data_IF_559404811798
#
_entry.id   IF_559404811798
#
_cell.length_a   1.000
_cell.length_b   1.000
_cell.length_c   1.000
_cell.angle_alpha   90.00
_cell.angle_beta   90.00
_cell.angle_gamma   90.00
#
_symmetry.space_group_name_H-M   'P 1'
#
loop_
_entity.id
_entity.type
_entity.pdbx_description
1 polymer ?
#
# COMPACT_ATOMS: atom_id res chain seq x y z
N UNK A 1 0.72 9.64 -17.52
CA UNK A 1 0.03 10.44 -18.27
C UNK A 1 -0.18 11.78 -17.84
N UNK A 2 -0.90 12.56 -18.99
CA UNK A 2 -0.23 14.00 -19.13
C UNK A 2 -1.35 14.41 -17.48
N UNK A 3 -1.62 15.62 -16.89
CA UNK A 3 -2.59 16.52 -16.08
C UNK A 3 -3.70 17.17 -17.15
N UNK A 4 -4.71 16.81 -16.69
CA UNK A 4 -5.88 17.83 -17.30
C UNK A 4 -7.15 18.03 -16.78
N UNK A 5 -8.46 18.11 -17.19
CA UNK A 5 -9.44 18.66 -16.67
C UNK A 5 -9.72 16.95 -16.17
N UNK A 6 -10.72 16.71 -15.50
CA UNK A 6 -12.17 15.71 -15.30
C UNK A 6 -12.47 14.74 -16.45
N UNK A 7 -13.10 15.41 -18.01
CA UNK A 7 -13.56 14.90 -18.74
C UNK A 7 -12.86 14.31 -20.02
N UNK A 8 -11.48 14.90 -20.29
CA UNK A 8 -10.07 13.73 -20.41
C UNK A 8 -10.17 12.38 -20.50
N UNK A 9 -10.63 12.75 -19.26
CA UNK A 9 -10.68 10.96 -18.70
C UNK A 9 -11.87 10.29 -18.69
N UNK A 10 -12.91 10.95 -19.15
CA UNK A 10 -14.17 10.16 -19.05
C UNK A 10 -14.09 8.22 -19.70
N UNK A 11 -12.92 8.62 -20.88
CA UNK A 11 -13.10 7.05 -21.21
C UNK A 11 -12.62 6.09 -20.18
N UNK A 12 -11.83 6.31 -19.44
CA UNK A 12 -11.86 5.73 -17.85
C UNK A 12 -13.00 4.95 -17.18
N UNK A 13 -13.92 5.81 -17.49
CA UNK A 13 -15.28 5.55 -16.60
C UNK A 13 -15.82 3.90 -17.23
N UNK A 14 -16.14 3.08 -16.35
CA UNK A 14 -16.61 1.73 -16.59
C UNK A 14 -18.36 1.73 -16.34
N UNK A 15 -18.93 3.05 -15.94
CA UNK A 15 -19.57 2.82 -15.63
C UNK A 15 -20.76 4.08 -16.60
N UNK A 16 -22.24 3.66 -17.18
CA UNK A 16 -22.53 4.59 -17.73
C UNK A 16 -23.52 5.40 -17.00
N UNK A 17 -23.53 5.16 -15.90
CA UNK A 17 -24.92 5.88 -14.86
C UNK A 17 -24.36 6.45 -13.36
N UNK A 18 -24.76 6.97 -12.85
CA UNK A 18 -24.22 7.56 -11.28
C UNK A 18 -25.03 6.35 -10.69
N UNK A 19 -26.10 5.86 -11.00
CA UNK A 19 -27.25 4.38 -10.25
C UNK A 19 -26.00 3.50 -10.24
N UNK A 20 -25.91 2.81 -11.52
CA UNK A 20 -24.80 2.34 -12.34
C UNK A 20 -23.54 1.88 -10.89
N UNK A 21 -23.15 2.65 -10.88
CA UNK A 21 -21.49 3.47 -10.16
C UNK A 21 -21.93 3.00 -8.77
N UNK A 22 -23.10 3.41 -8.19
CA UNK A 22 -23.72 3.43 -6.78
C UNK A 22 -24.04 2.05 -6.04
N UNK A 23 -24.29 1.14 -7.34
CA UNK A 23 -24.98 0.28 -7.18
C UNK A 23 -24.18 -0.79 -6.82
N UNK A 24 -22.60 -0.77 -7.84
CA UNK A 24 -21.23 -1.85 -8.02
C UNK A 24 -20.61 -1.53 -6.61
N UNK A 25 -20.90 0.00 -6.32
CA UNK A 25 -20.33 0.35 -5.15
C UNK A 25 -20.80 -0.14 -3.48
N UNK A 26 -21.51 -0.53 -3.77
CA UNK A 26 -22.83 -1.08 -2.53
C UNK A 26 -22.43 -2.54 -2.37
N UNK A 27 -22.67 -2.85 -3.89
CA UNK A 27 -22.44 -4.80 -3.63
C UNK A 27 -20.45 -4.84 -3.10
N UNK A 28 -19.89 -4.45 -3.34
CA UNK A 28 -18.73 -4.30 -2.82
C UNK A 28 -18.84 -4.28 -1.82
N UNK A 29 -19.09 -3.08 -0.80
CA UNK A 29 -19.22 -2.92 0.41
C UNK A 29 -20.10 -3.90 0.95
N UNK A 30 -21.18 -4.32 0.36
CA UNK A 30 -21.96 -5.68 1.25
C UNK A 30 -21.28 -6.87 1.23
N UNK A 31 -19.90 -7.07 0.30
CA UNK A 31 -19.01 -8.75 -0.03
C UNK A 31 -18.15 -8.16 1.04
N UNK A 32 -17.71 -6.86 1.36
CA UNK A 32 -16.74 -6.66 2.39
C UNK A 32 -16.91 -5.80 3.75
N UNK A 33 -17.91 -6.25 4.04
CA UNK A 33 -18.14 -5.29 5.43
C UNK A 33 -17.28 -5.09 6.23
N UNK A 34 -16.08 -5.43 6.67
CA UNK A 34 -15.22 -5.32 7.70
C UNK A 34 -13.71 -4.44 6.86
N UNK A 35 -14.16 -4.22 5.57
CA UNK A 35 -12.88 -4.00 4.83
C UNK A 35 -12.10 -2.66 5.22
N UNK A 36 -13.18 -1.84 5.43
CA UNK A 36 -12.52 -0.32 5.99
C UNK A 36 -12.71 -0.53 7.81
N UNK A 37 -11.91 0.24 8.14
CA UNK A 37 -12.15 0.82 9.37
C UNK A 37 -13.18 2.00 9.16
N UNK A 38 -13.91 2.57 10.25
CA UNK A 38 -14.86 3.80 10.21
C UNK A 38 -14.04 5.10 9.65
N UNK A 39 -12.95 5.20 9.98
CA UNK A 39 -12.50 6.45 9.31
C UNK A 39 -12.19 6.52 7.93
N UNK A 40 -11.44 5.03 7.47
CA UNK A 40 -10.92 4.82 5.76
C UNK A 40 -12.29 4.89 5.29
N UNK A 41 -13.58 4.35 5.92
CA UNK A 41 -14.86 4.35 4.90
C UNK A 41 -15.45 6.03 4.93
N UNK A 42 -15.16 6.88 6.08
CA UNK A 42 -15.11 8.22 5.61
C UNK A 42 -14.61 8.64 4.14
N UNK A 43 -13.71 8.44 3.80
CA UNK A 43 -12.32 8.86 3.34
C UNK A 43 -13.01 8.00 1.93
N UNK A 44 -13.24 7.16 1.93
CA UNK A 44 -14.06 5.48 0.76
C UNK A 44 -14.92 6.70 0.43
N UNK A 45 -16.16 7.16 1.17
CA UNK A 45 -16.75 7.94 0.84
C UNK A 45 -17.00 9.24 0.02
N UNK A 46 -15.86 10.10 0.56
CA UNK A 46 -15.77 11.34 0.05
C UNK A 46 -14.68 10.72 -1.45
N UNK A 47 -14.19 9.96 -1.55
CA UNK A 47 -13.46 9.81 -2.68
C UNK A 47 -14.63 9.38 -4.23
N UNK A 48 -15.23 8.08 -3.44
CA UNK A 48 -16.63 8.15 -4.23
C UNK A 48 -17.62 9.57 -4.68
N UNK A 49 -17.60 10.68 -3.27
CA UNK A 49 -18.45 11.46 -4.27
C UNK A 49 -17.79 12.42 -4.80
N UNK A 50 -16.57 12.58 -5.25
CA UNK A 50 -15.52 12.99 -5.96
C UNK A 50 -15.85 12.31 -7.49
N UNK A 51 -16.12 10.68 -7.52
CA UNK A 51 -16.24 10.23 -8.25
C UNK A 51 -17.65 10.06 -9.43
N UNK A 52 -18.76 11.51 -8.69
CA UNK A 52 -20.34 11.29 -9.54
C UNK A 52 -20.18 11.93 -11.05
N UNK A 53 -19.11 13.17 -10.67
CA UNK A 53 -19.22 14.44 -12.08
C UNK A 53 -18.99 13.12 -13.55
N UNK A 54 -17.71 12.51 -13.35
CA UNK A 54 -17.57 10.98 -14.25
C UNK A 54 -17.91 9.78 -13.58
N UNK A 55 -18.93 9.38 -13.78
CA UNK A 55 -19.42 7.91 -12.63
C UNK A 55 -18.01 6.93 -12.48
N UNK A 56 -17.64 7.00 -11.19
CA UNK A 56 -16.61 6.22 -10.87
C UNK A 56 -15.58 6.55 -11.24
N UNK A 57 -14.83 8.03 -11.70
CA UNK A 57 -13.79 8.93 -12.05
C UNK A 57 -13.20 10.33 -11.35
N UNK A 58 -12.68 9.53 -10.65
CA UNK A 58 -12.09 11.03 -9.69
C UNK A 58 -10.62 11.40 -9.92
N UNK A 59 -10.81 13.00 -10.19
CA UNK A 59 -9.39 13.53 -10.47
C UNK A 59 -8.90 14.80 -9.88
N UNK A 60 -8.15 14.24 -7.88
CA UNK A 60 -7.57 15.06 -7.62
C UNK A 60 -6.60 15.03 -6.73
N UNK A 61 -5.83 15.93 -5.92
CA UNK A 61 -4.77 15.40 -4.77
C UNK A 61 -5.03 15.03 -3.96
N UNK A 62 -4.34 13.55 -2.69
CA UNK A 62 -4.95 13.36 -2.09
C UNK A 62 -5.26 14.43 -0.59
N UNK A 63 -4.34 15.58 -0.51
CA UNK A 63 -4.50 16.85 0.40
C UNK A 63 -5.70 17.19 -0.10
N UNK A 64 -6.41 17.17 -0.97
CA UNK A 64 -7.88 17.94 -1.25
C UNK A 64 -8.68 17.24 -1.14
N UNK A 65 -8.50 15.67 -1.11
CA UNK A 65 -9.58 14.85 -0.86
C UNK A 65 -9.81 14.67 0.87
N UNK A 66 -8.48 14.83 1.60
CA UNK A 66 -7.94 14.66 2.78
C UNK A 66 -8.81 15.94 3.54
N UNK A 67 -8.51 16.95 3.31
CA UNK A 67 -9.26 18.61 3.39
C UNK A 67 -10.60 18.24 3.57
N UNK A 68 -11.25 17.86 2.53
CA UNK A 68 -13.04 17.68 2.36
C UNK A 68 -13.37 16.63 3.27
N UNK A 69 -12.32 15.41 3.89
CA UNK A 69 -12.85 14.72 4.81
C UNK A 69 -13.24 15.49 6.63
N UNK A 70 -12.49 16.56 6.46
CA UNK A 70 -12.21 17.61 7.79
C UNK A 70 -13.74 17.96 8.30
N UNK A 71 -14.39 18.52 7.79
CA UNK A 71 -16.05 18.41 7.59
C UNK A 71 -17.19 17.15 8.44
N UNK A 72 -16.42 15.94 7.92
CA UNK A 72 -17.27 15.10 8.30
C UNK A 72 -16.57 13.64 9.93
N UNK A 73 -16.51 14.52 11.23
CA UNK A 73 -16.40 14.62 12.08
C UNK A 73 -14.92 13.89 12.23
N UNK A 74 -14.15 15.29 12.40
CA UNK A 74 -12.74 15.59 12.91
C UNK A 74 -11.79 15.29 12.19
N UNK A 75 -11.93 14.99 10.85
CA UNK A 75 -11.19 14.91 9.78
C UNK A 75 -10.22 13.56 10.13
N UNK A 76 -9.57 13.41 9.04
CA UNK A 76 -8.68 12.10 8.83
C UNK A 76 -7.25 12.30 8.48
N UNK A 77 -6.43 11.60 8.90
CA UNK A 77 -4.96 11.72 8.49
C UNK A 77 -4.54 11.73 7.04
N UNK A 78 -3.81 12.24 6.38
CA UNK A 78 -3.17 11.66 4.97
C UNK A 78 -2.89 9.63 4.78
N UNK A 79 -2.32 9.74 6.19
CA UNK A 79 -1.75 8.31 6.28
C UNK A 79 -3.17 7.35 6.54
N UNK A 80 -3.99 7.52 7.31
CA UNK A 80 -5.61 6.99 6.73
C UNK A 80 -5.86 6.84 5.49
N UNK A 81 -5.96 7.84 4.25
CA UNK A 81 -6.94 7.75 3.28
C UNK A 81 -5.77 6.60 2.74
N UNK A 82 -4.31 7.00 2.96
CA UNK A 82 -3.26 6.20 1.82
C UNK A 82 -3.80 4.61 2.30
N UNK A 83 -4.16 4.75 3.83
CA UNK A 83 -4.62 3.21 4.07
C UNK A 83 -5.34 2.39 3.10
N UNK A 84 -6.49 3.38 3.08
CA UNK A 84 -8.15 3.19 2.93
C UNK A 84 -7.48 2.86 1.35
N UNK A 85 -7.01 3.75 0.24
CA UNK A 85 -6.72 3.18 -1.09
C UNK A 85 -6.13 2.06 -1.37
N UNK A 86 -4.84 1.55 -0.21
CA UNK A 86 -4.20 0.58 -0.24
C UNK A 86 -5.06 -0.69 -0.54
N UNK A 87 -6.35 -0.48 0.33
CA UNK A 87 -7.27 -1.60 0.80
C UNK A 87 -7.94 -1.75 -0.59
N UNK A 88 -8.37 -0.80 -0.41
CA UNK A 88 -9.72 -0.82 -1.95
C UNK A 88 -8.79 -1.15 -2.91
N UNK A 89 -7.45 -1.02 -3.40
CA UNK A 89 -6.48 -1.42 -4.37
C UNK A 89 -6.77 -2.85 -4.58
N UNK A 90 -6.18 -3.65 -2.90
CA UNK A 90 -5.67 -4.65 -2.80
C UNK A 90 -7.19 -5.92 -3.33
N UNK A 91 -8.04 -5.08 -2.82
CA UNK A 91 -9.46 -6.00 -3.26
C UNK A 91 -10.05 -5.64 -4.90
N UNK A 92 -8.90 -5.09 -5.77
CA UNK A 92 -9.76 -4.70 -6.64
C UNK A 92 -11.01 -3.25 -7.34
N UNK A 93 -11.26 -2.82 -6.29
CA UNK A 93 -12.41 -2.45 -6.58
C UNK A 93 -12.13 -0.66 -7.08
N UNK A 94 -10.63 -0.41 -6.96
CA UNK A 94 -9.77 1.05 -7.10
C UNK A 94 -8.87 0.84 -8.24
N UNK A 95 -8.26 1.82 -8.96
CA UNK A 95 -6.89 1.66 -10.13
C UNK A 95 -6.72 3.23 -9.73
N UNK A 96 -5.00 3.27 -9.84
CA UNK A 96 -4.87 4.79 -9.58
C UNK A 96 -3.69 5.06 -10.67
N UNK A 97 -4.18 6.01 -11.27
CA UNK A 97 -2.94 6.56 -12.16
C UNK A 97 -2.11 7.85 -11.99
N UNK A 98 -0.93 7.78 -11.54
CA UNK A 98 -0.46 8.96 -11.66
C UNK A 98 0.12 10.08 -12.65
N UNK A 99 -0.92 11.33 -12.93
CA UNK A 99 -0.48 11.90 -14.13
C UNK A 99 0.83 13.53 -13.87
N UNK A 100 1.30 13.53 -14.38
CA UNK A 100 2.16 14.44 -14.44
C UNK A 100 2.33 16.03 -15.37
N UNK A 101 2.65 17.10 -14.83
CA UNK A 101 2.77 18.38 -15.80
C UNK A 101 3.56 18.54 -16.67
N UNK A 102 3.02 18.90 -17.69
CA UNK A 102 3.97 19.51 -18.62
C UNK A 102 5.23 20.10 -18.11
N UNK A 103 5.29 20.87 -17.24
CA UNK A 103 6.88 21.49 -17.13
C UNK A 103 7.62 20.45 -16.01
N UNK A 104 6.86 18.69 -15.91
CA UNK A 104 7.58 17.76 -15.29
C UNK A 104 7.13 17.65 -14.19
N UNK A 105 7.55 16.87 -12.91
CA UNK A 105 6.98 16.57 -11.68
C UNK A 105 5.48 15.89 -11.46
N UNK A 106 5.14 15.65 -10.39
CA UNK A 106 3.65 14.68 -10.22
C UNK A 106 2.66 16.19 -9.97
N UNK A 107 1.43 15.84 -10.64
CA UNK A 107 0.08 16.35 -10.52
C UNK A 107 -0.77 15.29 -9.67
N UNK A 108 -1.92 15.77 -10.07
CA UNK A 108 -3.35 15.22 -9.63
C UNK A 108 -3.34 13.84 -9.69
N UNK A 109 -3.89 12.88 -9.16
CA UNK A 109 -3.96 11.58 -9.68
C UNK A 109 -5.25 11.23 -9.78
N UNK A 110 -5.81 10.45 -11.20
CA UNK A 110 -6.71 9.89 -11.33
C UNK A 110 -7.42 8.59 -10.44
N UNK A 111 -7.95 8.52 -9.81
CA UNK A 111 -8.43 7.23 -9.60
C UNK A 111 -9.96 6.77 -10.02
N UNK A 112 -9.83 5.31 -10.65
CA UNK A 112 -10.49 5.06 -11.37
C UNK A 112 -11.18 3.72 -10.62
N UNK A 113 -13.09 3.43 -10.06
CA UNK A 113 -13.39 2.46 -9.46
C UNK A 113 -13.86 1.52 -11.30
N UNK A 114 -13.16 0.07 -10.15
CA UNK A 114 -13.57 -0.66 -11.42
C UNK A 114 -14.91 -1.52 -11.18
N UNK A 115 -15.65 -2.01 -11.86
CA UNK A 115 -17.13 -2.52 -11.64
C UNK A 115 -16.96 -3.97 -10.47
N UNK A 116 -17.95 -3.91 -9.71
CA UNK A 116 -18.04 -5.03 -8.94
C UNK A 116 -18.12 -6.03 -9.79
N UNK A 117 -17.06 -6.86 -10.11
CA UNK A 117 -17.70 -8.35 -11.24
C UNK A 117 -17.49 -9.31 -9.53
N UNK A 118 -18.46 -10.38 -9.15
CA UNK A 118 -18.11 -11.27 -7.98
C UNK A 118 -16.98 -12.05 -9.01
N UNK A 119 -15.89 -12.76 -8.04
CA UNK A 119 -15.59 -13.83 -8.74
C UNK A 119 -16.78 -14.52 -8.60
N UNK A 120 -16.28 -15.48 -9.73
CA UNK A 120 -17.46 -17.11 -9.83
C UNK A 120 -15.83 -17.70 -9.25
N UNK A 121 -16.30 -18.23 -7.76
CA UNK A 121 -15.51 -18.79 -7.10
C UNK A 121 -15.46 -20.04 -8.40
N UNK A 122 -14.31 -20.25 -9.11
CA UNK A 122 -13.74 -21.16 -9.90
C UNK A 122 -13.76 -22.35 -8.52
N UNK A 123 -14.77 -23.32 -8.91
CA UNK A 123 -15.06 -24.50 -8.15
C UNK A 123 -13.80 -25.25 -8.26
N UNK A 124 -12.87 -25.23 -7.43
CA UNK A 124 -11.65 -26.44 -7.07
C UNK A 124 -12.34 -27.17 -8.23
N UNK A 125 -12.13 -27.63 -9.18
CA UNK A 125 -12.58 -28.98 -9.74
C UNK A 125 -11.86 -30.24 -8.81
N UNK A 126 -12.93 -30.92 -8.48
CA UNK A 126 -12.38 -32.36 -7.72
C UNK A 126 -11.65 -33.19 -8.82
N UNK A 127 -10.75 -33.68 -8.34
CA UNK A 127 -9.67 -34.39 -9.18
C UNK A 127 -10.40 -35.96 -9.15
N UNK A 128 -11.06 -35.92 -10.63
CA UNK A 128 -11.77 -37.06 -10.72
C UNK A 128 -11.19 -38.86 -10.71
N UNK A 129 -10.11 -38.12 -10.55
CA UNK A 129 -9.02 -39.79 -10.37
C UNK A 129 -7.79 -39.42 -9.21
N UNK A 130 -7.77 -39.76 -8.02
CA UNK A 130 -6.63 -40.14 -7.30
C UNK A 130 -5.32 -40.96 -8.23
N UNK A 131 -4.11 -39.99 -8.25
CA UNK A 131 -3.27 -40.72 -8.94
C UNK A 131 -2.52 -42.01 -7.84
N UNK A 132 -2.12 -42.74 -8.10
CA UNK A 132 -1.63 -43.79 -7.02
C UNK A 132 -0.23 -42.87 -6.60
N UNK A 133 0.02 -43.07 -5.20
CA UNK A 133 1.54 -42.64 -4.61
C UNK A 133 2.35 -43.21 -5.38
N UNK A 134 2.84 -42.37 -5.89
CA UNK A 134 4.35 -42.50 -6.57
C UNK A 134 5.49 -43.01 -5.10
N UNK A 135 5.64 -44.43 -5.49
CA UNK A 135 6.39 -45.43 -4.31
C UNK A 135 7.73 -44.86 -4.34
N UNK A 136 8.01 -43.70 -2.92
CA UNK A 136 9.14 -43.11 -2.91
C UNK A 136 10.17 -44.07 -2.00
N UNK A 137 10.83 -44.01 -3.26
CA UNK A 137 12.51 -44.99 -2.55
C UNK A 137 13.08 -44.27 -1.54
N UNK A 138 13.01 -44.98 -0.56
CA UNK A 138 13.97 -44.45 0.78
C UNK A 138 14.94 -43.88 0.37
N UNK A 139 14.88 -42.43 0.92
CA UNK A 139 16.26 -41.70 0.92
C UNK A 139 16.54 -41.61 2.38
N UNK A 140 17.93 -42.40 2.77
CA UNK A 140 18.46 -42.93 4.14
C UNK A 140 18.92 -41.59 4.36
N UNK A 141 18.26 -40.40 4.25
CA UNK A 141 18.34 -38.86 4.89
C UNK A 141 18.39 -38.89 6.41
N UNK A 142 19.87 -38.89 6.78
CA UNK A 142 19.79 -39.01 8.31
C UNK A 142 19.40 -37.85 9.17
N UNK A 143 18.14 -38.49 9.62
CA UNK A 143 17.47 -37.29 10.68
C UNK A 143 18.30 -36.57 11.63
N UNK A 144 18.93 -35.57 11.33
CA UNK A 144 19.35 -34.44 12.26
C UNK A 144 18.22 -34.13 12.74
N UNK A 145 18.09 -34.20 14.04
CA UNK A 145 16.73 -33.50 14.75
C UNK A 145 17.06 -32.15 14.73
N UNK A 146 15.85 -31.33 14.32
CA UNK A 146 15.55 -29.71 14.17
C UNK A 146 16.10 -29.43 15.78
N UNK A 147 15.92 -29.86 16.54
CA UNK A 147 15.83 -29.14 17.58
C UNK A 147 17.73 -29.16 17.59
N UNK A 148 18.39 -29.45 17.34
CA UNK A 148 20.19 -29.49 17.84
C UNK A 148 20.40 -28.27 16.80
N UNK A 149 19.97 -27.71 15.52
CA UNK A 149 20.07 -26.77 14.63
C UNK A 149 19.61 -25.58 15.28
N UNK A 150 18.27 -25.72 16.03
CA UNK A 150 17.68 -24.73 16.52
C UNK A 150 19.43 -24.07 17.98
N UNK A 151 19.75 -25.32 18.70
CA UNK A 151 19.79 -24.70 19.85
C UNK A 151 21.34 -24.44 19.43
N UNK A 152 22.07 -24.89 18.04
CA UNK A 152 23.43 -24.12 17.88
C UNK A 152 23.04 -22.67 17.26
N UNK A 153 22.14 -22.35 16.86
CA UNK A 153 21.89 -21.05 16.20
C UNK A 153 21.30 -19.81 17.38
N UNK A 154 20.76 -20.26 18.11
CA UNK A 154 20.89 -19.77 19.85
C UNK A 154 22.17 -19.37 20.45
N UNK A 155 23.40 -20.43 20.52
CA UNK A 155 24.64 -20.42 21.13
C UNK A 155 24.95 -19.31 20.84
N UNK A 156 25.30 -19.25 19.13
CA UNK A 156 25.72 -18.45 18.56
C UNK A 156 25.52 -16.94 17.88
N UNK A 157 24.45 -16.74 18.38
CA UNK A 157 23.62 -15.35 18.49
C UNK A 157 24.32 -14.31 18.84
N UNK A 158 25.11 -14.42 19.96
CA UNK A 158 25.27 -13.49 21.09
C UNK A 158 27.13 -13.21 20.12
N UNK A 159 27.90 -13.80 19.76
CA UNK A 159 29.32 -14.58 19.13
C UNK A 159 29.56 -13.20 18.23
N UNK A 160 28.21 -12.76 17.15
CA UNK A 160 28.79 -11.78 16.20
C UNK A 160 28.63 -10.26 16.56
N UNK A 161 28.37 -10.24 17.51
CA UNK A 161 27.65 -8.69 18.41
C UNK A 161 28.97 -7.97 18.96
N UNK A 162 29.89 -8.80 19.01
CA UNK A 162 30.95 -8.24 19.68
C UNK A 162 32.67 -7.99 18.38
N UNK A 163 32.57 -7.83 16.90
CA UNK A 163 33.09 -7.65 16.11
C UNK A 163 32.70 -5.79 15.97
N UNK A 164 32.29 -4.90 16.43
CA UNK A 164 32.63 -3.47 16.41
C UNK A 164 33.94 -3.42 16.59
N UNK A 165 34.12 -3.04 14.77
CA UNK A 165 35.46 -2.13 14.75
C UNK A 165 36.12 -1.13 16.06
N UNK A 166 37.26 -1.04 16.11
CA UNK A 166 37.76 -0.22 16.64
C UNK A 166 38.09 0.77 16.30
N UNK A 167 38.02 1.95 16.24
CA UNK A 167 37.80 3.07 15.18
C UNK A 167 39.04 3.83 16.27
N UNK A 168 40.43 3.68 16.40
CA UNK A 168 41.31 3.93 17.18
C UNK A 168 41.25 5.65 16.87
N UNK A 169 41.06 6.54 17.97
CA UNK A 169 41.29 8.15 17.84
C UNK A 169 42.26 8.63 17.85
N UNK A 170 43.29 8.64 16.81
CA UNK A 170 44.68 9.12 17.52
C UNK A 170 44.72 10.45 17.61
N UNK A 171 44.37 11.60 19.31
CA UNK A 171 44.96 12.43 19.22
C UNK A 171 46.22 13.01 18.91
N UNK A 172 46.37 14.10 17.90
CA UNK A 172 47.49 14.51 17.43
C UNK A 172 47.17 15.68 18.52
N UNK A 173 48.54 15.63 19.36
CA UNK A 173 48.72 16.94 20.04
C UNK A 173 49.31 18.18 19.02
N UNK A 174 48.85 19.19 19.13
CA UNK A 174 49.69 20.53 18.68
C UNK A 174 48.52 21.94 19.54
N UNK A 175 48.93 22.64 20.32
CA UNK A 175 48.88 23.77 20.93
C UNK A 175 49.59 24.83 20.21
N UNK A 176 49.02 25.69 19.52
CA UNK A 176 49.69 27.05 19.60
C UNK A 176 48.73 28.07 20.91
N UNK A 177 48.63 28.49 21.58
CA UNK A 177 48.96 30.11 22.27
C UNK A 177 47.57 31.33 21.98
N UNK A 178 46.82 31.33 23.28
CA UNK A 178 46.04 32.80 23.13
C UNK A 178 47.17 34.12 22.65
N UNK A 179 46.56 34.53 21.71
CA UNK A 179 47.35 36.12 21.56
C UNK A 179 45.77 36.95 21.40
N UNK A 180 45.58 37.73 21.99
CA UNK A 180 44.56 38.75 22.22
C UNK A 180 44.09 39.66 20.52
N UNK A 181 43.13 39.88 20.72
CA UNK A 181 43.00 41.47 20.51
C UNK A 181 41.54 41.74 19.72
N UNK A 182 40.60 42.04 20.31
CA UNK A 182 39.84 43.40 20.17
C UNK A 182 38.54 43.69 18.55
N UNK A 183 37.63 44.20 18.67
CA UNK A 183 36.90 44.98 18.23
C UNK A 183 36.71 44.88 16.97
N UNK A 184 35.59 44.15 16.30
CA UNK A 184 34.53 45.34 15.53
C UNK A 184 33.50 44.70 15.53
#
# INVERSE_FOLDING_TARGET
MRAGNIYQFKHFSKFKTVEEFNDHKERFLQYHPDLFTHSEFIAFEVLSQYSVVVPGVANAKIATLVSACSSKQGGISRATFVRMLRKAKNKGILKTHKTYRSSGGFSHNIFVFQPFDVPIDMQMTHRDKQENPCESKGDDSKIVKESENLYINFKYKDLNIRQGKEVSTQQAKNEPALKELDYT
#
